data_IF_086097191794
#
_entry.id   IF_086097191794
#
_cell.length_a   1.000
_cell.length_b   1.000
_cell.length_c   1.000
_cell.angle_alpha   90.00
_cell.angle_beta   90.00
_cell.angle_gamma   90.00
#
_symmetry.space_group_name_H-M   'P 1'
#
loop_
_entity.id
_entity.type
_entity.pdbx_description
1 polymer ?
#
# COMPACT_ATOMS: atom_id res chain seq x y z
N UNK A 1 -17.44 -4.67 16.02
CA UNK A 1 -16.55 -3.53 16.37
C UNK A 1 -14.82 -3.65 15.21
N UNK A 2 -14.11 -5.14 16.02
CA UNK A 2 -13.07 -5.23 15.64
C UNK A 2 -12.68 -5.34 14.02
N UNK A 3 -13.74 -6.34 13.54
CA UNK A 3 -13.92 -6.60 11.73
C UNK A 3 -13.73 -5.56 11.12
N UNK A 4 -14.78 -4.00 11.57
CA UNK A 4 -14.89 -3.32 10.34
C UNK A 4 -13.54 -2.31 10.44
N UNK A 5 -12.77 -1.97 11.73
CA UNK A 5 -11.68 -1.74 11.60
C UNK A 5 -10.20 -2.43 10.82
N UNK A 6 -10.40 -3.56 11.09
CA UNK A 6 -9.53 -4.43 9.94
C UNK A 6 -9.61 -4.34 8.50
N UNK A 7 -11.28 -4.74 8.33
CA UNK A 7 -11.84 -3.63 6.64
C UNK A 7 -11.05 -2.31 6.50
N UNK A 8 -11.25 -1.67 7.10
CA UNK A 8 -11.11 -0.09 7.18
C UNK A 8 -9.90 -0.13 6.54
N UNK A 9 -8.53 -0.42 7.15
CA UNK A 9 -7.20 -0.64 7.14
C UNK A 9 -7.02 -1.26 5.96
N UNK A 10 -7.44 -2.37 5.61
CA UNK A 10 -7.66 -3.04 4.38
C UNK A 10 -7.39 -2.28 3.42
N UNK A 11 -9.03 -1.57 3.31
CA UNK A 11 -9.43 -0.45 1.97
C UNK A 11 -8.44 0.67 1.76
N UNK A 12 -7.89 1.52 2.98
CA UNK A 12 -7.32 2.86 3.05
C UNK A 12 -5.76 1.78 2.11
N UNK A 13 -4.96 0.89 2.68
CA UNK A 13 -4.02 0.28 2.05
C UNK A 13 -4.12 0.07 0.48
N UNK A 14 -5.33 -0.42 0.12
CA UNK A 14 -5.65 -0.87 -1.61
C UNK A 14 -5.55 0.82 -2.19
N UNK A 15 -6.47 1.83 -1.43
CA UNK A 15 -6.66 2.96 -1.89
C UNK A 15 -4.99 3.84 -2.32
N UNK A 16 -4.08 3.20 -0.92
CA UNK A 16 -2.94 4.32 -1.28
C UNK A 16 -2.23 3.82 -2.22
N UNK A 17 -2.29 2.01 -2.20
CA UNK A 17 -1.15 1.44 -3.19
C UNK A 17 -1.72 2.17 -4.71
N UNK A 18 -3.18 2.03 -5.22
CA UNK A 18 -3.47 2.23 -6.41
C UNK A 18 -2.96 3.87 -6.46
N UNK A 19 -3.22 5.01 -5.62
CA UNK A 19 -2.72 5.56 -5.39
C UNK A 19 -1.32 6.45 -5.84
N UNK A 20 -0.87 5.59 -5.18
CA UNK A 20 1.06 5.54 -5.54
C UNK A 20 1.30 5.10 -6.37
N UNK A 21 0.79 4.24 -7.19
CA UNK A 21 0.89 3.96 -8.80
C UNK A 21 0.89 5.25 -9.54
N UNK A 22 -0.51 5.99 -9.10
CA UNK A 22 -0.68 7.04 -10.28
C UNK A 22 0.33 7.83 -9.92
N UNK A 23 0.56 8.27 -9.11
CA UNK A 23 1.25 9.66 -8.92
C UNK A 23 2.77 9.25 -9.58
N UNK A 24 3.52 7.86 -9.02
CA UNK A 24 4.77 7.38 -9.93
C UNK A 24 4.57 7.59 -11.17
N UNK A 25 3.37 7.06 -11.78
CA UNK A 25 3.35 6.84 -13.26
C UNK A 25 3.08 8.61 -13.89
N UNK A 26 2.87 9.34 -13.29
CA UNK A 26 2.43 11.11 -13.38
C UNK A 26 3.33 11.82 -12.96
N UNK A 27 4.99 11.09 -13.19
CA UNK A 27 5.66 12.19 -12.74
C UNK A 27 6.10 12.37 -11.63
N UNK A 28 5.27 12.39 -10.45
CA UNK A 28 5.65 12.47 -8.98
C UNK A 28 6.15 11.16 -8.39
N UNK A 29 7.73 10.50 -8.77
CA UNK A 29 7.62 9.14 -8.23
C UNK A 29 8.33 9.63 -6.35
N UNK A 30 8.35 10.73 -5.98
CA UNK A 30 8.18 10.97 -4.87
C UNK A 30 7.67 11.11 -3.55
N UNK A 31 6.26 11.57 -4.27
CA UNK A 31 5.44 11.33 -3.66
C UNK A 31 4.98 9.85 -3.96
N UNK A 32 4.68 9.27 -4.93
CA UNK A 32 4.35 7.82 -5.13
C UNK A 32 4.79 7.01 -3.87
N UNK A 33 5.95 7.11 -3.53
CA UNK A 33 7.10 6.33 -2.79
C UNK A 33 6.56 6.61 -1.75
N UNK A 34 5.91 8.10 -0.80
CA UNK A 34 5.82 8.29 0.60
C UNK A 34 4.46 6.93 0.76
N UNK A 35 3.62 7.38 -0.44
CA UNK A 35 2.37 6.85 -0.18
C UNK A 35 2.11 5.35 -0.74
N UNK A 36 3.68 4.97 -1.23
CA UNK A 36 3.60 3.12 -1.51
C UNK A 36 3.88 2.91 -0.02
N UNK A 37 4.85 4.15 0.78
CA UNK A 37 5.06 2.93 2.07
C UNK A 37 4.18 3.13 3.08
N UNK A 38 2.92 4.51 3.33
CA UNK A 38 1.86 4.02 3.95
C UNK A 38 0.87 3.07 3.50
N UNK A 39 1.15 2.71 2.41
CA UNK A 39 0.13 1.42 2.01
C UNK A 39 0.56 0.40 2.35
N UNK A 40 2.12 -0.08 3.11
CA UNK A 40 2.79 -1.13 3.10
C UNK A 40 2.36 -1.43 4.77
N UNK A 41 2.18 -0.25 5.50
CA UNK A 41 1.74 0.03 6.78
C UNK A 41 0.77 -0.28 7.07
N UNK A 42 0.02 0.04 6.04
CA UNK A 42 -1.72 -0.02 6.40
C UNK A 42 -1.78 -1.61 6.41
N UNK A 43 -1.72 -1.68 5.12
CA UNK A 43 -1.72 -3.27 5.07
C UNK A 43 -1.06 -4.26 5.85
N UNK A 44 0.35 -3.81 6.53
CA UNK A 44 0.65 -4.52 8.09
C UNK A 44 -0.29 -4.35 9.33
N UNK A 45 -0.60 -3.67 9.28
CA UNK A 45 -1.87 -3.48 10.22
C UNK A 45 -3.20 -4.20 10.09
N UNK A 46 -3.80 -3.96 9.13
CA UNK A 46 -4.71 -4.72 8.25
C UNK A 46 -4.50 -6.01 8.65
N UNK A 47 -3.62 -7.00 8.18
CA UNK A 47 -2.70 -8.24 9.11
C UNK A 47 -2.86 -8.85 9.97
N UNK A 48 -2.33 -7.79 11.00
CA UNK A 48 -1.78 -8.05 12.52
C UNK A 48 -3.50 -8.23 13.16
N UNK A 49 -4.31 -6.74 12.57
CA UNK A 49 -5.78 -7.28 12.99
C UNK A 49 -6.76 -8.60 12.75
N UNK A 50 -6.09 -8.95 11.34
CA UNK A 50 -7.05 -10.01 10.88
C UNK A 50 -6.43 -11.38 11.38
N UNK A 51 -5.20 -11.50 11.89
CA UNK A 51 -4.59 -12.43 12.47
C UNK A 51 -5.63 -13.57 13.38
N UNK A 52 -6.36 -12.46 13.95
CA UNK A 52 -7.56 -13.16 14.99
C UNK A 52 -8.61 -13.70 14.01
N UNK A 53 -8.84 -15.20 14.73
CA UNK A 53 -9.95 -15.76 14.13
C UNK A 53 -11.32 -14.82 13.89
N UNK A 54 -11.46 -14.08 14.88
CA UNK A 54 -13.16 -13.56 15.18
C UNK A 54 -12.55 -11.99 14.08
N UNK A 55 -12.05 -11.75 13.51
CA UNK A 55 -11.83 -10.52 12.22
C UNK A 55 -11.34 -10.98 10.59
N UNK A 56 -12.69 -10.79 10.18
CA UNK A 56 -12.49 -10.97 8.61
C UNK A 56 -11.83 -9.95 8.16
N UNK A 57 -10.44 -9.81 6.92
CA UNK A 57 -9.79 -9.14 6.78
C UNK A 57 -8.45 -9.38 6.06
N UNK A 58 -7.87 -10.73 6.38
CA UNK A 58 -6.53 -10.88 6.40
C UNK A 58 -5.84 -10.91 4.85
N UNK A 59 -7.03 -11.68 3.77
CA UNK A 59 -6.30 -11.80 2.50
C UNK A 59 -6.28 -10.54 1.20
N UNK A 60 -7.04 -9.44 1.98
CA UNK A 60 -7.17 -8.23 1.46
C UNK A 60 -6.05 -7.34 2.00
N UNK A 61 -5.73 -7.72 3.28
CA UNK A 61 -4.40 -6.50 3.75
C UNK A 61 -3.09 -7.63 3.35
N UNK A 62 -2.98 -8.47 3.19
CA UNK A 62 -1.96 -9.56 2.46
C UNK A 62 -1.78 -8.85 0.87
N UNK A 63 -2.56 -8.86 0.23
CA UNK A 63 -2.40 -8.10 -1.01
C UNK A 63 -2.21 -6.43 -0.97
N UNK A 64 -2.57 -5.65 -0.60
CA UNK A 64 -1.94 -4.76 -0.14
C UNK A 64 -0.66 -3.92 0.26
N UNK A 65 -0.31 -5.27 0.97
CA UNK A 65 1.21 -4.83 1.31
C UNK A 65 1.63 -5.92 0.21
N UNK A 66 1.92 -7.13 -1.10
CA UNK A 66 2.30 -7.57 -1.87
C UNK A 66 2.14 -5.88 -2.99
N UNK A 67 1.21 -5.33 -3.11
CA UNK A 67 1.24 -3.97 -4.08
C UNK A 67 1.67 -3.22 -3.45
N UNK A 68 1.63 -2.80 -2.43
CA UNK A 68 2.75 -1.88 -1.50
C UNK A 68 4.14 -1.92 -2.01
N UNK A 69 4.60 -3.10 -1.81
CA UNK A 69 6.30 -3.51 -1.98
C UNK A 69 6.34 -3.51 -3.68
N UNK A 70 5.66 -3.71 -4.47
CA UNK A 70 5.48 -3.76 -5.70
C UNK A 70 5.66 -2.36 -6.39
N UNK A 71 4.60 -1.39 -5.78
CA UNK A 71 5.10 0.24 -5.79
C UNK A 71 6.07 0.58 -5.56
N UNK A 72 6.88 0.61 -4.34
CA UNK A 72 7.83 0.95 -3.72
C UNK A 72 8.98 0.81 -5.13
N UNK A 73 8.64 -0.53 -5.52
CA UNK A 73 9.81 -0.83 -6.55
C UNK A 73 9.52 0.05 -7.99
N UNK A 74 8.38 0.40 -8.38
CA UNK A 74 8.40 0.97 -9.33
C UNK A 74 8.24 2.77 -9.27
N UNK A 75 8.12 2.78 -7.78
CA UNK A 75 8.55 4.85 -7.32
C UNK A 75 10.06 4.98 -7.24
N UNK A 76 11.03 3.57 -6.92
CA UNK A 76 12.51 4.06 -7.24
C UNK A 76 12.93 4.02 -8.62
N UNK A 77 12.29 2.87 -9.55
CA UNK A 77 12.41 2.61 -10.99
C UNK A 77 12.43 4.63 -11.72
N UNK A 78 10.75 4.75 -11.12
CA UNK A 78 10.65 6.15 -11.86
C UNK A 78 11.54 7.52 -10.86
N UNK A 79 11.83 7.29 -10.05
CA UNK A 79 12.89 8.09 -9.51
C UNK A 79 14.11 8.03 -10.29
N UNK A 80 14.59 7.07 -10.37
CA UNK A 80 16.17 6.54 -10.98
C UNK A 80 16.04 7.45 -12.51
N UNK A 81 14.84 7.05 -13.19
CA UNK A 81 14.40 7.50 -14.23
C UNK A 81 14.06 9.20 -14.52
N UNK A 82 14.22 9.89 -13.54
CA UNK A 82 14.08 11.25 -13.58
C UNK A 82 15.63 11.58 -13.51
N UNK A 83 16.29 10.65 -12.06
CA UNK A 83 18.21 11.66 -12.33
C UNK A 83 18.75 11.18 -13.31
N UNK A 84 18.26 10.07 -14.20
CA UNK A 84 19.53 9.88 -15.46
C UNK A 84 18.70 10.26 -16.56
N UNK A 85 17.49 10.75 -16.70
CA UNK A 85 17.28 11.06 -18.04
C UNK A 85 16.69 12.68 -17.78
#
# INVERSE_FOLDING_TARGET
MADQKAGTAATIAIIAAIGSVILTLTGSPVWGLIIAVLAIVSGIFGVLMSASPKIGGGLISTLAIIFGVLDVGLAVLGLIGILIF
#
